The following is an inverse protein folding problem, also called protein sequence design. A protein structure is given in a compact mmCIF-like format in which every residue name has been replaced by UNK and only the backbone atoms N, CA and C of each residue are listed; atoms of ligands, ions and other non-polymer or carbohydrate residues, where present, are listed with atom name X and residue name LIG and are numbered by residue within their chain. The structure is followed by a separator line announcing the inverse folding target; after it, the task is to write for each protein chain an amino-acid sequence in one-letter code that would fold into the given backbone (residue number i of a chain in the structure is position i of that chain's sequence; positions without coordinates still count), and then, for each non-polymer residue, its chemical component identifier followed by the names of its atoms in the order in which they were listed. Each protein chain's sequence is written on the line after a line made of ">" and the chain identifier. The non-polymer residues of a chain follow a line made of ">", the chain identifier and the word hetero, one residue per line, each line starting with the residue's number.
data_IF_574276144833
#
_entry.id   IF_574276144833
#
_cell.length_a   1.000
_cell.length_b   1.000
_cell.length_c   1.000
_cell.angle_alpha   90.00
_cell.angle_beta   90.00
_cell.angle_gamma   90.00
#
_symmetry.space_group_name_H-M   'P 1'
#
loop_
_entity.id
_entity.type
_entity.pdbx_description
1 polymer ?
#
# COMPACT_ATOMS: atom_id res chain seq x y z
N UNK A 1 2.60 8.13 8.24
CA UNK A 1 2.02 7.43 9.18
C UNK A 1 0.47 6.51 8.64
N UNK A 2 0.50 5.55 8.65
CA UNK A 2 -1.36 4.80 8.34
C UNK A 2 -1.54 4.35 9.46
N UNK A 3 -2.79 4.87 9.87
CA UNK A 3 -3.52 4.28 11.22
C UNK A 3 -4.45 3.94 10.64
N UNK A 4 -4.86 3.25 11.69
CA UNK A 4 -6.70 2.63 11.42
C UNK A 4 -7.50 3.94 11.36
N UNK A 5 -8.70 4.20 9.95
CA UNK A 5 -9.46 5.13 9.59
C UNK A 5 -8.68 6.06 8.93
N UNK A 6 -7.36 5.56 8.52
CA UNK A 6 -6.37 6.36 7.39
C UNK A 6 -6.83 6.14 5.69
N UNK A 7 -7.25 7.11 5.08
CA UNK A 7 -7.18 6.81 3.37
C UNK A 7 -5.92 6.96 2.67
N UNK A 8 -6.14 5.68 1.37
CA UNK A 8 -5.42 5.91 0.65
C UNK A 8 -5.59 5.58 -0.84
N UNK A 9 -5.06 5.98 -1.37
CA UNK A 9 -5.24 5.78 -2.83
C UNK A 9 -4.73 3.83 -3.11
N UNK A 10 -4.71 3.79 -4.22
CA UNK A 10 -4.62 2.52 -4.57
C UNK A 10 -3.56 2.94 -6.04
N UNK A 11 -2.83 2.40 -5.82
CA UNK A 11 -1.58 2.67 -6.89
C UNK A 11 -1.48 1.50 -7.73
N UNK A 12 -2.33 0.67 -8.20
CA UNK A 12 -2.57 -0.51 -9.03
C UNK A 12 -3.45 -0.54 -10.32
N UNK A 13 -3.39 -1.28 -11.20
CA UNK A 13 -4.41 -1.24 -12.16
C UNK A 13 -5.93 -2.44 -11.61
N UNK A 14 -6.27 -2.91 -10.56
CA UNK A 14 -6.98 -3.41 -9.72
C UNK A 14 -8.46 -2.79 -10.09
N UNK A 15 -8.97 -1.69 -10.11
CA UNK A 15 -9.73 -1.56 -10.48
C UNK A 15 -10.23 -0.67 -9.14
N UNK A 16 -9.62 -1.18 -7.62
CA UNK A 16 -10.30 0.05 -6.55
C UNK A 16 -9.09 1.35 -6.65
N UNK A 17 -10.00 2.57 -6.68
CA UNK A 17 -9.32 3.54 -6.44
C UNK A 17 -8.99 4.22 -4.88
N UNK A 18 -10.04 4.39 -3.97
CA UNK A 18 -9.55 4.60 -2.69
C UNK A 18 -9.67 3.40 -1.94
N UNK A 19 -9.05 3.42 -0.56
CA UNK A 19 -9.31 2.84 0.33
C UNK A 19 -8.96 2.64 1.46
N UNK A 20 -9.52 2.29 2.68
CA UNK A 20 -10.11 2.85 4.03
C UNK A 20 -8.88 1.66 5.18
N UNK A 21 -8.36 2.12 5.73
CA UNK A 21 -7.55 1.51 6.74
C UNK A 21 -8.34 0.67 7.96
N UNK A 22 -8.36 -0.46 7.75
CA UNK A 22 -9.12 -0.90 8.77
C UNK A 22 -8.28 -1.36 10.52
N UNK A 23 -7.27 -1.95 9.98
CA UNK A 23 -6.56 -2.54 10.76
C UNK A 23 -5.26 -2.37 10.26
N UNK A 24 -4.43 -2.27 11.14
CA UNK A 24 -2.75 -2.49 10.41
C UNK A 24 -1.79 -4.25 11.27
N UNK A 25 -1.53 -4.73 10.61
CA UNK A 25 -0.89 -6.08 10.74
C UNK A 25 0.16 -6.12 11.26
N UNK A 26 0.48 -6.95 11.94
CA UNK A 26 1.90 -7.36 12.61
C UNK A 26 2.35 -7.24 13.87
N UNK A 27 1.00 -7.35 14.89
CA UNK A 27 0.82 -7.76 16.18
C UNK A 27 -0.05 -6.85 16.86
N UNK A 28 -0.51 -7.30 18.25
CA UNK A 28 -1.35 -7.11 18.72
C UNK A 28 -1.31 -5.57 19.12
N UNK A 29 -0.35 -4.93 19.37
CA UNK A 29 0.13 -3.51 19.66
C UNK A 29 0.18 -2.48 18.72
N UNK A 30 0.28 -3.30 17.19
CA UNK A 30 0.71 -2.25 16.43
C UNK A 30 -0.51 -1.49 15.94
N UNK A 31 -0.43 0.18 16.28
CA UNK A 31 -1.12 0.95 16.06
C UNK A 31 -0.50 1.88 14.34
N UNK A 32 0.52 1.85 13.93
CA UNK A 32 0.91 2.74 12.55
C UNK A 32 1.73 1.82 11.62
N UNK A 33 1.53 2.01 10.16
CA UNK A 33 2.44 1.81 9.11
C UNK A 33 2.53 2.60 8.69
N UNK A 34 3.76 1.90 8.63
CA UNK A 34 4.72 2.70 6.93
C UNK A 34 4.76 1.94 5.80
N UNK A 35 5.81 2.55 5.05
CA UNK A 35 6.14 1.42 3.69
C UNK A 35 6.61 0.43 3.60
N UNK A 36 5.89 -0.56 3.30
CA UNK A 36 6.30 -1.89 3.54
C UNK A 36 5.12 -2.83 4.71
N UNK A 37 4.49 -2.24 5.14
CA UNK A 37 4.01 -2.84 5.76
C UNK A 37 2.71 -3.29 5.52
N UNK A 38 1.59 -4.31 5.78
CA UNK A 38 0.73 -4.36 5.08
C UNK A 38 -0.85 -3.91 6.21
N UNK A 39 -1.73 -3.65 5.68
CA UNK A 39 -2.81 -3.05 6.57
C UNK A 39 -4.15 -3.90 5.99
N UNK A 40 -4.92 -3.91 6.34
CA UNK A 40 -6.85 -4.55 5.79
C UNK A 40 -6.92 -3.78 6.12
N UNK A 41 -7.90 -3.21 4.68
CA UNK A 41 -8.71 -2.11 3.82
C UNK A 41 -9.74 -2.08 3.85
N UNK A 42 -11.14 -1.87 3.53
CA UNK A 42 -12.16 -1.73 2.83
C UNK A 42 -12.25 -0.93 1.43
N UNK A 43 -12.65 -1.12 0.43
CA UNK A 43 -12.57 -0.12 -0.65
C UNK A 43 -13.35 0.74 -0.87
N UNK A 44 -13.58 1.79 -0.73
CA UNK A 44 -14.41 2.89 -0.67
C UNK A 44 -14.84 3.06 -2.06
N UNK A 45 -13.94 3.53 -3.36
CA UNK A 45 -14.47 3.74 -4.58
C UNK A 45 -13.63 3.02 -5.27
N UNK A 46 -14.40 2.37 -6.40
CA UNK A 46 -13.76 1.47 -7.43
C UNK A 46 -14.63 1.63 -8.31
N UNK A 47 -13.72 1.09 -9.88
CA UNK A 47 -14.07 1.25 -11.02
C UNK A 47 -15.30 0.39 -11.42
N UNK A 48 -16.64 0.44 -11.59
CA UNK A 48 -17.34 -0.22 -12.36
C UNK A 48 -16.67 -1.64 -13.04
N UNK A 49 -17.63 -2.41 -12.92
CA UNK A 49 -17.61 -3.89 -13.43
C UNK A 49 -15.75 -4.21 -13.53
N UNK A 50 -15.23 -3.81 -12.14
CA UNK A 50 -14.02 -4.67 -12.39
C UNK A 50 -14.12 -5.59 -11.38
N UNK A 51 -12.62 -6.74 -10.80
CA UNK A 51 -12.94 -7.37 -10.04
C UNK A 51 -12.93 -7.09 -8.81
N UNK A 52 -12.75 -6.01 -8.23
CA UNK A 52 -13.21 -5.34 -7.03
C UNK A 52 -13.69 -4.48 -6.89
N UNK A 53 -14.89 -4.22 -6.02
CA UNK A 53 -15.76 -3.99 -5.60
C UNK A 53 -16.38 -2.64 -4.16
N UNK A 54 -16.92 -1.53 -4.45
CA UNK A 54 -17.10 -1.06 -2.82
C UNK A 54 -17.38 -1.49 -2.05
N UNK A 55 -16.68 -1.65 -0.97
CA UNK A 55 -17.35 -2.43 0.11
C UNK A 55 -16.49 -3.85 0.82
N UNK A 56 -15.87 -4.11 -0.20
CA UNK A 56 -15.15 -5.70 -0.43
C UNK A 56 -13.68 -5.40 0.32
N UNK A 57 -13.44 -6.29 1.50
CA UNK A 57 -12.09 -6.10 2.54
C UNK A 57 -11.28 -6.79 1.78
N UNK A 58 -9.64 -6.18 1.94
CA UNK A 58 -8.51 -6.26 0.81
C UNK A 58 -7.54 -6.30 1.58
N UNK A 59 -6.42 -6.75 1.49
CA UNK A 59 -5.01 -6.42 2.26
C UNK A 59 -4.36 -5.52 1.20
N UNK A 60 -3.80 -5.14 1.83
CA UNK A 60 -2.80 -4.22 1.11
C UNK A 60 -1.56 -3.91 1.80
N UNK A 61 -0.55 -3.40 0.88
CA UNK A 61 1.16 -3.18 1.09
C UNK A 61 0.96 -1.62 0.91
N UNK A 62 1.91 -0.63 2.45
CA UNK A 62 1.97 0.67 1.86
C UNK A 62 3.03 0.58 1.04
N UNK A 63 2.90 1.33 -0.27
CA UNK A 63 3.94 2.28 -1.08
C UNK A 63 4.53 3.29 -0.95
N UNK A 64 3.75 4.76 -0.62
CA UNK A 64 3.55 5.51 -0.25
C UNK A 64 3.36 6.14 0.75
N UNK A 65 3.99 6.99 1.64
CA UNK A 65 3.34 7.50 2.54
C UNK A 65 3.66 9.24 2.69
N UNK A 66 2.70 10.15 2.79
CA UNK A 66 2.86 11.88 2.95
C UNK A 66 3.69 12.09 3.95
N UNK A 67 3.88 11.43 5.39
CA UNK A 67 4.75 11.83 6.43
C UNK A 67 6.11 11.48 5.80
N UNK A 68 6.85 11.82 6.17
CA UNK A 68 8.07 11.74 6.20
C UNK A 68 8.86 10.25 7.11
N UNK A 69 9.73 9.88 6.15
CA UNK A 69 10.02 8.13 7.06
C UNK A 69 11.43 8.37 6.98
N UNK A 70 12.44 8.46 8.58
CA UNK A 70 13.91 8.27 8.51
C UNK A 70 14.46 7.20 7.96
N UNK A 71 15.51 7.21 6.95
CA UNK A 71 15.95 6.02 7.05
C UNK A 71 17.20 5.52 7.47
N UNK A 72 17.73 3.66 7.98
CA UNK A 72 18.88 4.12 8.43
C UNK A 72 19.97 4.37 8.12
N UNK A 73 20.39 4.85 6.88
CA UNK A 73 21.17 5.78 6.68
C UNK A 73 21.38 7.20 7.19
N UNK A 74 20.45 7.87 7.61
CA UNK A 74 20.04 9.37 7.81
C UNK A 74 19.18 9.98 7.39
N UNK A 75 18.86 9.16 5.72
CA UNK A 75 18.26 10.15 4.98
C UNK A 75 16.41 10.34 5.20
N UNK A 76 15.78 10.59 4.70
CA UNK A 76 14.24 10.84 4.59
C UNK A 76 13.75 11.05 3.35
N UNK A 77 12.31 10.15 3.55
CA UNK A 77 11.64 9.61 1.91
C UNK A 77 10.50 10.11 2.51
N UNK A 78 9.29 10.96 1.48
CA UNK A 78 8.17 11.46 1.24
C UNK A 78 7.67 11.73 0.25
N UNK A 79 6.52 11.13 0.18
CA UNK A 79 5.66 11.40 -1.15
C UNK A 79 4.42 12.12 -1.13
N UNK A 80 3.94 12.64 -2.31
CA UNK A 80 2.46 13.72 -1.98
C UNK A 80 1.72 12.79 -1.26
N UNK A 81 1.32 11.72 -1.48
CA UNK A 81 -0.01 11.07 -0.76
C UNK A 81 0.38 9.82 -0.01
N UNK A 82 -0.27 8.94 -0.04
CA UNK A 82 -0.47 8.01 0.83
C UNK A 82 -0.87 7.05 -0.26
N UNK A 83 -0.40 5.86 -0.72
CA UNK A 83 -1.09 5.16 -1.72
C UNK A 83 -0.74 3.64 -1.42
N UNK A 84 -1.07 2.93 -1.41
CA UNK A 84 -1.03 1.68 -0.96
C UNK A 84 -1.49 0.48 -2.79
N UNK A 85 -1.05 -0.55 -2.49
CA UNK A 85 -1.32 -1.92 -3.85
C UNK A 85 -2.21 -3.13 -2.96
N UNK A 86 -2.68 -3.40 -3.74
CA UNK A 86 -3.74 -4.39 -3.13
C UNK A 86 -2.81 -5.92 -3.04
N UNK A 87 -2.91 -6.58 -2.25
CA UNK A 87 -2.09 -8.04 -2.30
C UNK A 87 -3.18 -9.43 -1.98
N UNK A 88 -2.71 -10.41 -2.55
CA UNK A 88 -3.58 -11.72 -2.24
C UNK A 88 -2.50 -12.36 -1.14
N UNK A 89 -3.56 -13.57 -0.26
CA UNK A 89 -2.88 -13.87 0.75
C UNK A 89 -1.35 -14.20 1.18
N UNK A 90 -0.80 -14.74 -0.58
CA UNK A 90 0.29 -15.23 -0.72
C UNK A 90 1.75 -13.73 -0.59
N UNK A 91 1.38 -12.61 -0.65
CA UNK A 91 1.86 -11.39 -0.45
C UNK A 91 2.29 -10.88 -1.90
N UNK A 92 1.39 -12.01 -3.29
CA UNK A 92 1.64 -10.86 -4.45
C UNK A 92 0.77 -10.03 -4.86
N UNK A 93 1.01 -9.09 -5.72
CA UNK A 93 0.15 -7.95 -5.99
C UNK A 93 -0.74 -8.52 -6.70
N UNK A 94 -1.96 -8.13 -6.27
CA UNK A 94 -3.33 -8.09 -7.19
C UNK A 94 -3.38 -7.95 -8.87
N UNK A 95 -2.88 -6.76 -8.81
CA UNK A 95 -2.86 -6.13 -10.15
C UNK A 95 -1.35 -6.36 -11.27
N UNK A 96 -1.79 -6.34 -12.19
CA UNK A 96 -0.25 -6.54 -13.09
C UNK A 96 0.31 -5.18 -13.12
N UNK A 97 0.08 -3.85 -12.95
CA UNK A 97 0.90 -2.72 -13.21
C UNK A 97 0.47 -1.87 -12.10
N UNK A 98 1.72 -1.31 -11.87
CA UNK A 98 2.20 0.26 -10.53
C UNK A 98 1.81 1.10 -11.04
N UNK A 99 1.22 2.29 -10.58
CA UNK A 99 1.57 3.66 -10.91
C UNK A 99 2.34 4.48 -9.95
N UNK A 100 3.29 5.36 -10.34
CA UNK A 100 4.01 5.88 -9.79
C UNK A 100 5.05 5.49 -8.67
N UNK A 101 5.88 6.13 -8.43
CA UNK A 101 7.24 6.11 -7.53
C UNK A 101 6.50 4.95 -6.13
N UNK A 102 7.81 3.83 -5.90
CA UNK A 102 7.58 3.27 -4.04
C UNK A 102 8.39 3.29 -3.81
N UNK A 103 8.74 3.50 -2.63
CA UNK A 103 9.45 3.11 -1.08
C UNK A 103 10.09 2.03 -1.61
N UNK A 104 11.83 2.23 -1.50
CA UNK A 104 12.53 1.12 -1.91
C UNK A 104 12.33 0.14 -0.42
N UNK A 105 12.04 0.40 0.53
CA UNK A 105 11.49 -0.46 1.90
C UNK A 105 10.89 -1.60 1.49
N UNK A 106 10.13 -1.79 0.57
CA UNK A 106 9.38 -2.79 0.16
C UNK A 106 10.86 -4.12 -0.38
N UNK A 107 12.03 -3.95 -0.65
CA UNK A 107 12.69 -4.66 -0.89
C UNK A 107 13.31 -5.29 0.25
N UNK A 108 13.41 -5.01 1.24
CA UNK A 108 13.76 -4.91 2.69
C UNK A 108 12.66 -6.05 3.38
N UNK A 109 11.29 -5.91 2.93
CA UNK A 109 9.95 -6.74 3.25
C UNK A 109 9.65 -7.57 2.34
N UNK A 110 10.41 -8.17 1.86
CA UNK A 110 10.09 -9.09 0.20
C UNK A 110 8.96 -8.68 -0.62
N UNK A 111 9.13 -7.54 -1.01
CA UNK A 111 7.93 -7.60 -2.11
C UNK A 111 8.58 -7.62 -3.49
N UNK A 112 8.84 -7.92 -3.79
CA UNK A 112 9.60 -7.92 -4.51
C UNK A 112 9.21 -7.89 -5.90
N UNK A 113 8.13 -8.97 -6.16
CA UNK A 113 7.59 -8.43 -7.75
C UNK A 113 6.82 -7.04 -7.69
N UNK A 114 6.66 -6.40 -6.43
CA UNK A 114 6.11 -4.91 -6.40
C UNK A 114 6.80 -4.05 -6.88
N UNK A 115 8.18 -4.46 -6.67
CA UNK A 115 9.59 -3.74 -7.08
C UNK A 115 9.84 -3.72 -8.50
N UNK A 116 9.76 -4.90 -8.95
CA UNK A 116 9.79 -5.45 -10.44
C UNK A 116 8.78 -4.70 -11.27
N UNK A 117 7.70 -4.64 -10.74
CA UNK A 117 6.21 -4.04 -11.83
C UNK A 117 6.64 -2.12 -11.27
N UNK A 118 7.35 -1.53 -10.36
CA UNK A 118 7.22 -0.24 -10.25
C UNK A 118 7.75 0.59 -11.17
N UNK A 119 7.33 1.62 -11.89
CA UNK A 119 7.97 2.29 -12.56
C UNK A 119 9.04 3.08 -11.95
N UNK A 120 9.26 3.35 -11.22
CA UNK A 120 10.54 4.13 -10.19
C UNK A 120 10.26 3.29 -8.55
N UNK A 121 11.80 3.12 -8.32
CA UNK A 121 12.11 2.70 -6.91
C UNK A 121 12.73 3.99 -6.08
N UNK A 122 12.31 4.72 -5.02
CA UNK A 122 13.05 5.40 -4.29
C UNK A 122 13.25 4.79 -3.30
#
# INVERSE_FOLDING_TARGET
>A
MIQQESRLRVADNTGAREILCIRVLGGSSRRYAGIGDVIVATVKEAIPASGVKRGDVVKAVVVRTRKEKRRPDGSYIKFDENAAVLIKNDREPRGTRIFGPVGRELRDKRFMRIISLAPEVL
#
